data_IF_520996029426
#
_entry.id   IF_520996029426
#
_cell.length_a   1.000
_cell.length_b   1.000
_cell.length_c   1.000
_cell.angle_alpha   90.00
_cell.angle_beta   90.00
_cell.angle_gamma   90.00
#
_symmetry.space_group_name_H-M   'P 1'
#
loop_
_entity.id
_entity.type
_entity.pdbx_description
1 polymer ?
#
# COMPACT_ATOMS: atom_id res chain seq x y z
N UNK A 1 -0.83 -2.92 29.06
CA UNK A 1 0.04 -3.23 27.92
C UNK A 1 1.20 -1.68 28.14
N UNK A 2 2.53 -1.84 27.95
CA UNK A 2 3.14 -0.92 28.31
C UNK A 2 3.26 0.57 27.19
N UNK A 3 3.87 1.11 26.83
CA UNK A 3 3.61 1.98 25.62
C UNK A 3 4.08 1.91 24.49
N UNK A 4 5.45 1.16 24.61
CA UNK A 4 6.10 0.25 22.92
C UNK A 4 4.91 -0.34 22.63
N UNK A 5 4.80 -1.62 23.61
CA UNK A 5 3.83 -2.70 23.05
C UNK A 5 2.67 -2.01 22.38
N UNK A 6 1.96 -1.43 22.92
CA UNK A 6 0.58 -0.79 22.04
C UNK A 6 1.23 -0.52 20.98
N UNK A 7 2.26 0.21 21.03
CA UNK A 7 2.39 1.24 19.62
C UNK A 7 2.52 0.97 18.83
N UNK A 8 3.06 -0.77 18.86
CA UNK A 8 3.79 -1.44 18.04
C UNK A 8 2.22 -2.33 17.38
N UNK A 9 1.86 -2.49 18.43
CA UNK A 9 0.55 -3.57 17.64
C UNK A 9 -0.67 -2.52 17.04
N UNK A 10 -0.14 -1.35 17.55
CA UNK A 10 -1.00 -0.75 16.59
C UNK A 10 -0.99 -0.04 15.63
N UNK A 11 0.63 0.20 15.02
CA UNK A 11 0.98 -0.29 14.14
C UNK A 11 1.01 -1.25 12.75
N UNK A 12 0.71 -2.36 13.47
CA UNK A 12 0.90 -3.51 13.46
C UNK A 12 -1.00 -3.71 12.53
N UNK A 13 -1.55 -3.43 13.02
CA UNK A 13 -3.09 -3.10 12.52
C UNK A 13 -3.16 -1.98 11.31
N UNK A 14 -2.78 -0.62 11.87
CA UNK A 14 -2.70 -0.10 10.68
C UNK A 14 -1.82 -0.41 9.55
N UNK A 15 -1.15 -1.20 9.38
CA UNK A 15 -0.28 -1.57 8.52
C UNK A 15 -1.56 -2.40 7.44
N UNK A 16 -2.02 -3.23 8.20
CA UNK A 16 -3.13 -4.08 7.85
C UNK A 16 -4.31 -3.25 7.24
N UNK A 17 -4.94 -2.66 7.83
CA UNK A 17 -5.59 -1.43 7.31
C UNK A 17 -5.63 -0.61 6.16
N UNK A 18 -4.38 -0.52 6.12
CA UNK A 18 -4.05 0.27 5.17
C UNK A 18 -3.40 -0.82 3.66
N UNK A 19 -3.30 -1.66 3.98
CA UNK A 19 -3.04 -2.75 2.76
C UNK A 19 -4.97 -2.80 2.54
N UNK A 20 -5.83 -2.92 3.48
CA UNK A 20 -6.66 -3.37 2.77
C UNK A 20 -7.71 -2.33 2.26
N UNK A 21 -7.54 -0.89 3.01
CA UNK A 21 -7.98 0.63 2.08
C UNK A 21 -7.38 0.57 0.68
N UNK A 22 -6.41 0.00 0.14
CA UNK A 22 -5.89 0.24 -1.92
C UNK A 22 -7.13 -0.86 -2.64
N UNK A 23 -7.89 -1.06 -1.80
CA UNK A 23 -8.87 -1.89 -2.35
C UNK A 23 -10.52 -1.75 -1.85
N UNK A 24 -10.24 -0.40 -1.45
CA UNK A 24 -11.67 0.12 -0.75
C UNK A 24 -11.84 1.57 -1.90
N UNK A 25 -13.37 1.61 -2.19
CA UNK A 25 -13.38 2.93 -2.41
C UNK A 25 -13.32 3.82 -1.27
N UNK A 26 -13.23 5.19 -2.18
CA UNK A 26 -12.80 6.51 -1.53
C UNK A 26 -13.90 7.07 -0.74
N UNK A 27 -15.22 6.31 -0.55
CA UNK A 27 -16.41 6.18 0.81
C UNK A 27 -15.86 5.48 1.69
N UNK A 28 -15.21 4.10 1.73
CA UNK A 28 -15.39 3.69 2.85
C UNK A 28 -14.02 3.98 3.32
N UNK A 29 -13.87 3.22 4.75
CA UNK A 29 -13.29 3.63 5.63
C UNK A 29 -12.25 2.16 6.51
N UNK A 30 -11.29 2.06 6.94
CA UNK A 30 -10.98 1.57 7.91
C UNK A 30 -10.35 2.27 9.08
N UNK A 31 -10.89 2.15 10.76
CA UNK A 31 -10.52 3.04 11.59
C UNK A 31 -9.94 1.49 12.63
N UNK A 32 -8.45 2.13 13.22
CA UNK A 32 -8.13 1.02 14.52
C UNK A 32 -7.96 1.71 15.79
N UNK A 33 -8.50 1.51 16.67
CA UNK A 33 -8.67 1.85 17.98
C UNK A 33 -8.01 1.50 19.28
N UNK A 34 -7.76 1.85 20.31
CA UNK A 34 -8.30 0.63 21.65
C UNK A 34 -9.37 1.15 21.85
N UNK A 35 -9.59 -0.11 22.41
CA UNK A 35 -11.30 -0.30 23.16
C UNK A 35 -10.81 -1.30 24.45
N UNK A 36 -10.55 -0.58 25.85
CA UNK A 36 -10.36 -1.08 27.14
C UNK A 36 -8.72 -1.66 27.06
N UNK A 37 -8.01 -0.66 26.60
CA UNK A 37 -6.50 -0.57 26.09
C UNK A 37 -6.35 -2.04 25.35
N UNK A 38 -7.32 -2.59 25.09
CA UNK A 38 -7.03 -3.82 23.56
C UNK A 38 -6.88 -2.97 22.35
N UNK A 39 -5.75 -3.50 21.22
CA UNK A 39 -6.32 -2.87 20.06
C UNK A 39 -7.21 -3.50 19.30
N UNK A 40 -7.96 -3.05 18.36
CA UNK A 40 -9.02 -3.86 17.45
C UNK A 40 -9.02 -2.59 15.97
N UNK A 41 -9.62 -3.00 15.32
CA UNK A 41 -10.07 -2.54 13.64
C UNK A 41 -11.22 -3.13 13.46
N UNK A 42 -11.96 -1.80 13.18
CA UNK A 42 -13.51 -2.29 12.03
C UNK A 42 -12.92 -3.13 11.25
N UNK A 43 -14.62 -3.73 10.87
CA UNK A 43 -14.59 -4.20 9.27
C UNK A 43 -14.99 -2.67 8.64
N UNK A 44 -15.03 -2.35 7.55
CA UNK A 44 -15.30 -1.44 6.35
C UNK A 44 -16.44 -0.69 6.70
N UNK A 45 -15.93 0.48 6.99
CA UNK A 45 -17.51 1.49 7.25
C UNK A 45 -17.43 2.09 5.75
N UNK A 46 -18.96 2.18 5.67
CA UNK A 46 -19.52 3.41 4.80
C UNK A 46 -19.57 4.57 5.59
N UNK A 47 -19.44 5.54 4.21
CA UNK A 47 -19.64 7.41 4.92
C UNK A 47 -20.66 7.95 5.79
N UNK A 48 -21.81 6.75 5.60
CA UNK A 48 -22.89 6.95 6.46
C UNK A 48 -22.76 6.18 8.34
N UNK A 49 -21.93 5.34 8.26
CA UNK A 49 -21.88 4.60 9.46
C UNK A 49 -21.05 5.76 10.60
N UNK A 50 -21.42 5.86 11.83
CA UNK A 50 -20.34 6.78 13.04
C UNK A 50 -20.24 6.11 13.84
N UNK A 51 -19.11 6.10 13.85
CA UNK A 51 -18.38 5.34 15.65
C UNK A 51 -18.21 6.39 16.92
N UNK A 52 -19.08 5.70 17.54
CA UNK A 52 -18.94 6.49 19.14
C UNK A 52 -17.45 6.29 19.54
N UNK A 53 -17.04 7.63 19.94
CA UNK A 53 -15.89 7.44 20.86
C UNK A 53 -15.95 7.87 21.88
N UNK A 54 -14.85 6.96 23.07
CA UNK A 54 -15.20 7.15 24.48
C UNK A 54 -14.01 6.99 25.41
N UNK A 55 -13.84 7.50 26.42
CA UNK A 55 -12.40 7.20 27.71
C UNK A 55 -12.42 5.97 27.33
N UNK A 56 -12.95 4.96 27.06
CA UNK A 56 -12.76 3.29 27.07
C UNK A 56 -12.88 3.19 25.68
N UNK A 57 -12.83 4.11 24.48
CA UNK A 57 -12.98 3.61 23.05
C UNK A 57 -12.28 5.08 21.97
N UNK A 58 -10.95 4.68 21.73
CA UNK A 58 -10.33 6.08 21.29
C UNK A 58 -9.75 5.64 20.14
N UNK A 59 -9.80 6.43 18.91
CA UNK A 59 -9.56 6.19 17.70
C UNK A 59 -7.58 6.37 17.50
N UNK A 60 -7.24 5.52 17.29
CA UNK A 60 -5.70 5.75 17.15
C UNK A 60 -5.43 5.85 15.78
N UNK A 61 -6.04 5.42 14.59
CA UNK A 61 -5.50 5.89 13.18
C UNK A 61 -6.96 5.61 12.46
N UNK A 62 -7.04 6.20 11.22
CA UNK A 62 -8.07 6.41 9.88
C UNK A 62 -7.46 6.38 9.17
N UNK A 63 -7.87 5.24 7.76
CA UNK A 63 -7.64 5.72 6.32
C UNK A 63 -8.92 5.34 5.64
N UNK A 64 -9.15 6.48 4.80
CA UNK A 64 -9.91 5.96 3.88
C UNK A 64 -9.40 5.39 2.55
N UNK A 65 -10.58 4.62 1.99
CA UNK A 65 -10.27 3.66 0.90
C UNK A 65 -9.65 4.66 -0.58
N UNK A 66 -8.36 4.36 -0.91
CA UNK A 66 -8.30 5.22 -2.32
C UNK A 66 -8.09 3.87 -3.67
N UNK A 67 -8.37 4.26 -4.69
CA UNK A 67 -8.66 3.40 -5.89
C UNK A 67 -7.81 3.56 -6.60
N UNK A 68 -6.81 3.78 -6.55
CA UNK A 68 -5.72 3.91 -7.25
C UNK A 68 -5.06 2.88 -7.54
N UNK A 69 -4.92 1.52 -6.58
CA UNK A 69 -3.87 0.44 -7.02
C UNK A 69 -4.56 -0.02 -8.18
N UNK A 70 -4.94 -0.36 -9.34
CA UNK A 70 -5.27 -0.75 -10.46
C UNK A 70 -4.58 0.11 -11.67
N UNK A 71 -4.25 1.44 -11.74
CA UNK A 71 -3.73 2.34 -12.54
C UNK A 71 -1.99 2.83 -11.46
N UNK A 72 -1.83 2.54 -10.32
CA UNK A 72 -0.65 2.25 -10.02
C UNK A 72 0.34 0.91 -10.73
N UNK A 73 -0.64 -0.15 -10.54
CA UNK A 73 -0.13 -1.00 -11.24
C UNK A 73 0.67 -1.34 -12.79
N UNK A 74 -0.67 -0.49 -13.39
CA UNK A 74 -0.03 0.08 -14.96
C UNK A 74 0.66 1.20 -14.86
N UNK A 75 0.86 2.00 -14.20
CA UNK A 75 1.92 2.76 -14.15
C UNK A 75 3.54 2.16 -13.87
N UNK A 76 3.48 0.79 -12.75
CA UNK A 76 4.62 0.10 -12.64
C UNK A 76 4.92 -0.69 -13.96
N UNK A 77 4.01 -1.63 -15.02
CA UNK A 77 4.12 -2.09 -16.29
C UNK A 77 5.18 -1.19 -16.90
N UNK A 78 4.69 0.24 -16.63
CA UNK A 78 5.37 1.03 -17.89
C UNK A 78 6.68 1.42 -17.30
N UNK A 79 7.47 1.42 -16.23
CA UNK A 79 8.42 1.28 -15.37
C UNK A 79 9.01 0.46 -15.71
N UNK A 80 8.58 -0.89 -15.71
CA UNK A 80 9.42 -1.95 -15.78
C UNK A 80 9.75 -2.48 -17.29
N UNK A 81 9.13 -1.67 -18.51
CA UNK A 81 9.81 -1.55 -19.39
C UNK A 81 11.01 -0.76 -20.16
N UNK A 82 10.98 -0.01 -19.20
CA UNK A 82 12.34 1.18 -19.29
C UNK A 82 13.27 0.28 -19.29
N UNK A 83 14.27 0.34 -19.93
CA UNK A 83 15.92 -0.16 -20.02
C UNK A 83 16.58 0.92 -19.54
N UNK A 84 16.61 0.92 -18.18
CA UNK A 84 17.82 1.85 -17.49
C UNK A 84 18.78 2.15 -18.60
N UNK A 85 19.24 3.23 -19.02
CA UNK A 85 20.40 3.99 -19.92
C UNK A 85 21.31 3.98 -19.41
N UNK A 86 22.93 3.67 -19.41
CA UNK A 86 23.83 3.62 -18.54
C UNK A 86 24.22 5.19 -18.84
N UNK A 87 24.42 5.27 -17.89
CA UNK A 87 24.92 6.89 -17.01
C UNK A 87 26.98 6.88 -16.83
N UNK A 88 27.50 7.47 -17.65
CA UNK A 88 29.18 7.30 -17.06
C UNK A 88 29.64 6.80 -15.44
N UNK A 89 29.92 5.54 -15.49
CA UNK A 89 30.48 5.54 -14.03
C UNK A 89 29.73 4.97 -12.94
N UNK A 90 28.55 4.61 -13.31
CA UNK A 90 27.39 3.90 -12.79
C UNK A 90 26.90 2.24 -13.27
N UNK A 91 27.02 1.45 -12.20
CA UNK A 91 26.68 -0.07 -13.13
C UNK A 91 24.95 -0.15 -13.23
N UNK A 92 24.70 0.08 -14.32
CA UNK A 92 22.97 -0.08 -14.75
C UNK A 92 22.39 -1.40 -13.12
N UNK A 93 21.51 -1.15 -12.88
CA UNK A 93 21.02 -1.80 -12.16
C UNK A 93 20.22 -2.91 -13.00
N UNK A 94 20.41 -3.95 -12.36
CA UNK A 94 19.76 -5.90 -12.71
C UNK A 94 18.24 -5.70 -12.39
N UNK A 95 17.68 -5.93 -13.42
CA UNK A 95 16.07 -5.76 -13.55
C UNK A 95 15.48 -6.57 -12.66
N UNK A 96 14.72 -6.49 -11.51
CA UNK A 96 14.15 -7.01 -10.52
C UNK A 96 13.35 -8.33 -11.04
N UNK A 97 13.16 -9.88 -10.54
CA UNK A 97 12.23 -10.88 -11.39
C UNK A 97 10.76 -10.27 -11.81
N UNK A 98 10.14 -9.15 -11.25
CA UNK A 98 8.87 -8.55 -11.71
C UNK A 98 8.98 -7.73 -13.07
N UNK A 99 10.06 -7.15 -13.06
CA UNK A 99 10.42 -6.60 -14.42
C UNK A 99 11.00 -7.67 -15.40
N UNK A 100 11.48 -8.33 -15.20
CA UNK A 100 11.80 -9.75 -16.04
C UNK A 100 10.41 -9.87 -16.47
N UNK A 101 9.40 -10.70 -15.55
CA UNK A 101 8.33 -11.19 -16.07
C UNK A 101 7.66 -10.26 -16.91
N UNK A 102 7.18 -9.21 -16.59
CA UNK A 102 6.88 -8.01 -17.04
C UNK A 102 7.00 -7.90 -18.56
N UNK A 103 8.66 -8.07 -18.91
CA UNK A 103 8.92 -8.30 -20.13
C UNK A 103 8.73 -9.09 -20.89
N UNK A 104 8.87 -10.06 -20.01
CA UNK A 104 8.20 -12.10 -20.91
C UNK A 104 6.79 -11.95 -21.11
N UNK A 105 6.08 -11.36 -20.56
CA UNK A 105 4.47 -11.30 -20.70
C UNK A 105 4.47 -10.10 -22.07
N UNK A 106 4.51 -9.23 -22.05
CA UNK A 106 4.84 -8.32 -23.11
C UNK A 106 5.07 -9.12 -24.42
N UNK A 107 6.27 -9.70 -24.58
CA UNK A 107 6.93 -10.55 -25.52
C UNK A 107 5.89 -11.62 -26.09
N UNK A 108 5.03 -12.26 -25.50
CA UNK A 108 4.29 -12.91 -25.33
C UNK A 108 3.50 -12.41 -26.21
N UNK A 109 2.51 -11.24 -25.31
CA UNK A 109 1.12 -10.53 -25.78
C UNK A 109 2.08 -10.32 -27.54
N UNK A 110 2.58 -9.57 -27.86
CA UNK A 110 3.10 -9.24 -28.84
C UNK A 110 3.04 -9.96 -30.05
N UNK A 111 3.62 -11.30 -29.83
CA UNK A 111 4.09 -12.41 -30.42
C UNK A 111 2.68 -13.09 -30.97
N UNK A 112 1.82 -13.32 -29.69
CA UNK A 112 -0.02 -13.43 -30.09
C UNK A 112 -0.98 -12.43 -30.86
N UNK A 113 -0.16 -11.36 -30.91
CA UNK A 113 -1.25 -10.56 -31.48
C UNK A 113 -0.34 -10.34 -32.39
N UNK A 114 0.60 -10.11 -32.99
CA UNK A 114 1.45 -10.11 -34.40
C UNK A 114 2.28 -8.64 -34.28
N UNK A 115 2.51 -7.91 -33.32
CA UNK A 115 2.63 -6.93 -33.07
C UNK A 115 3.88 -6.65 -32.46
N UNK A 116 4.33 -5.21 -32.63
CA UNK A 116 5.56 -4.88 -31.97
C UNK A 116 5.11 -4.83 -30.12
N UNK A 117 6.48 -4.77 -29.51
CA UNK A 117 6.29 -5.46 -28.53
C UNK A 117 6.63 -3.71 -27.47
N UNK A 118 6.53 -2.48 -28.60
CA UNK A 118 6.66 -0.95 -27.74
C UNK A 118 4.69 -1.04 -28.12
N UNK A 119 3.99 -1.26 -28.75
CA UNK A 119 2.49 -1.38 -29.27
C UNK A 119 2.51 -1.72 -28.28
N UNK A 120 2.08 -3.04 -27.08
CA UNK A 120 1.52 -3.20 -26.26
C UNK A 120 1.26 -2.47 -25.60
N UNK A 121 -0.14 -2.28 -24.97
CA UNK A 121 -0.38 -1.38 -24.25
C UNK A 121 -0.44 -1.73 -22.70
N UNK A 122 0.29 -1.29 -21.35
CA UNK A 122 -0.14 -1.68 -19.84
C UNK A 122 -1.01 -2.35 -19.67
N UNK A 123 -2.63 -1.32 -20.34
CA UNK A 123 -3.58 -1.97 -20.08
C UNK A 123 -3.79 -3.60 -20.58
N UNK A 124 -3.78 -4.30 -21.83
CA UNK A 124 -3.44 -5.58 -22.04
C UNK A 124 -2.32 -6.28 -21.64
N UNK A 125 -0.80 -5.64 -21.07
CA UNK A 125 -0.40 -6.70 -20.20
C UNK A 125 -0.98 -6.84 -18.60
N UNK A 126 -1.73 -5.70 -17.95
CA UNK A 126 -2.33 -5.96 -16.58
C UNK A 126 -3.53 -6.95 -17.07
N UNK A 127 -4.24 -7.01 -17.87
CA UNK A 127 -5.29 -7.81 -18.25
C UNK A 127 -4.96 -9.25 -18.44
N UNK A 128 -3.45 -9.51 -18.90
CA UNK A 128 -3.09 -10.91 -19.36
C UNK A 128 -1.90 -11.10 -18.17
N UNK A 129 -2.34 -10.27 -16.80
CA UNK A 129 -1.19 -10.28 -15.66
C UNK A 129 -1.43 -11.69 -15.33
N UNK A 130 -0.95 -13.41 -14.98
CA UNK A 130 -0.81 -14.09 -13.87
C UNK A 130 -1.62 -13.41 -12.43
N UNK A 131 -2.39 -14.61 -11.89
CA UNK A 131 -2.95 -13.94 -10.37
C UNK A 131 -1.29 -13.58 -9.59
N UNK A 132 -0.39 -14.43 -9.89
CA UNK A 132 0.84 -14.70 -8.99
C UNK A 132 1.64 -13.42 -8.89
N UNK A 133 2.08 -13.07 -10.14
CA UNK A 133 2.45 -12.09 -10.57
C UNK A 133 1.63 -10.72 -10.14
N UNK A 134 0.35 -10.97 -10.05
CA UNK A 134 -0.41 -9.24 -10.11
C UNK A 134 -0.06 -9.21 -8.68
N UNK A 135 -0.50 -10.12 -7.94
CA UNK A 135 0.11 -10.06 -6.15
C UNK A 135 1.10 -9.73 -5.24
N UNK A 136 2.16 -10.09 -6.59
CA UNK A 136 3.74 -10.03 -5.97
C UNK A 136 3.56 -8.39 -6.17
N UNK A 137 2.99 -7.58 -7.55
CA UNK A 137 3.33 -6.23 -7.75
C UNK A 137 2.56 -5.93 -7.08
N UNK A 138 1.26 -6.07 -6.49
CA UNK A 138 0.14 -4.90 -5.77
C UNK A 138 1.33 -4.69 -4.15
N UNK A 139 1.92 -6.36 -3.59
CA UNK A 139 2.50 -5.94 -2.43
C UNK A 139 3.77 -5.15 -2.61
N UNK A 140 4.61 -5.25 -3.61
CA UNK A 140 5.58 -4.20 -3.92
C UNK A 140 5.13 -2.81 -3.60
N UNK A 141 3.93 -2.17 -4.86
CA UNK A 141 3.47 -0.87 -4.43
C UNK A 141 2.80 -0.79 -3.03
N UNK A 142 2.42 -1.44 -2.51
CA UNK A 142 1.84 -1.05 -0.97
C UNK A 142 3.11 -1.12 0.07
N UNK A 143 4.32 -1.85 -0.19
CA UNK A 143 5.59 -1.96 0.48
C UNK A 143 6.27 -0.04 0.40
N UNK A 144 5.98 0.30 -1.24
CA UNK A 144 6.65 1.47 -1.45
C UNK A 144 5.72 2.66 -0.64
N UNK A 145 4.45 2.66 -0.91
CA UNK A 145 3.58 3.52 -0.23
C UNK A 145 3.92 3.53 1.34
N UNK A 146 3.83 2.63 1.71
CA UNK A 146 4.15 2.43 3.32
C UNK A 146 5.37 2.90 3.89
N UNK A 147 6.42 2.34 2.99
CA UNK A 147 7.97 2.70 3.64
C UNK A 147 8.75 3.04 2.81
N UNK A 148 8.06 4.45 2.10
CA UNK A 148 8.64 5.49 1.41
C UNK A 148 9.68 6.79 2.01
N UNK A 149 10.52 6.24 1.38
CA UNK A 149 11.56 7.66 2.45
C UNK A 149 11.00 9.35 2.33
N UNK A 150 10.32 9.40 1.44
CA UNK A 150 9.18 10.74 1.24
C UNK A 150 8.74 11.06 3.12
N UNK A 151 8.57 12.51 2.92
CA UNK A 151 7.58 12.74 4.43
C UNK A 151 6.53 12.36 4.75
N UNK A 152 5.98 11.78 3.82
CA UNK A 152 4.56 11.30 4.03
C UNK A 152 4.28 10.66 3.59
N UNK A 153 4.93 9.38 3.75
CA UNK A 153 4.20 7.62 3.40
C UNK A 153 3.53 7.22 4.62
N UNK A 154 2.83 5.99 4.18
CA UNK A 154 1.55 5.90 5.01
C UNK A 154 2.39 4.99 6.34
N UNK A 155 3.57 4.97 6.63
CA UNK A 155 3.76 4.51 7.99
C UNK A 155 4.10 5.79 8.90
N UNK A 156 4.54 6.87 8.10
CA UNK A 156 5.03 8.33 9.29
C UNK A 156 3.44 8.93 9.31
N UNK A 157 2.59 9.02 8.43
CA UNK A 157 0.87 9.12 8.27
C UNK A 157 0.44 7.80 9.77
N UNK A 158 0.59 7.31 9.72
CA UNK A 158 0.08 5.89 10.78
C UNK A 158 0.62 6.34 12.47
N UNK A 159 1.88 6.62 12.04
CA UNK A 159 2.78 7.10 13.40
C UNK A 159 2.38 7.97 13.99
N UNK A 160 2.34 9.05 13.06
CA UNK A 160 1.62 10.72 13.89
C UNK A 160 0.14 10.36 14.29
N UNK A 161 -0.60 9.34 13.95
CA UNK A 161 -2.01 10.04 14.20
C UNK A 161 -2.11 9.09 15.70
N UNK A 162 -0.93 7.79 15.55
CA UNK A 162 -1.49 6.85 16.59
C UNK A 162 -0.40 7.61 18.04
N UNK A 163 0.32 8.50 18.00
CA UNK A 163 1.34 8.87 18.80
C UNK A 163 0.50 9.94 19.25
N UNK A 164 -0.21 10.95 18.84
CA UNK A 164 -0.94 11.73 18.73
C UNK A 164 -2.27 11.12 20.42
N UNK A 165 -2.79 9.63 19.45
CA UNK A 165 -4.07 9.07 20.53
C UNK A 165 -3.81 8.66 21.61
N UNK A 166 -2.00 8.16 22.07
CA UNK A 166 -1.54 7.82 23.18
C UNK A 166 -1.15 8.73 23.90
N UNK A 167 -0.84 10.49 23.47
CA UNK A 167 -0.18 11.46 23.99
C UNK A 167 -1.66 11.55 24.67
N UNK A 168 -2.81 11.93 23.99
CA UNK A 168 -4.35 12.07 24.58
C UNK A 168 -4.65 11.49 25.59
N UNK A 169 -4.20 10.22 25.58
CA UNK A 169 -4.78 9.10 26.69
C UNK A 169 -3.59 9.15 27.91
N UNK A 170 -2.47 10.07 27.66
CA UNK A 170 -1.82 10.39 29.29
C UNK A 170 -0.15 9.00 29.02
N UNK A 171 -0.58 8.06 27.64
CA UNK A 171 0.59 7.15 27.89
C UNK A 171 1.98 7.87 27.02
N UNK A 172 2.71 8.41 27.71
CA UNK A 172 4.24 8.45 27.36
C UNK A 172 5.39 7.99 27.37
N UNK A 173 5.76 7.97 26.33
CA UNK A 173 7.97 7.24 26.00
C UNK A 173 7.89 7.31 27.49
N UNK A 174 9.06 6.71 27.91
CA UNK A 174 9.44 6.93 29.25
C UNK A 174 10.95 7.16 29.32
#
# INVERSE_FOLDING_TARGET
MDYASTKKELLKHARNAFEQASTLNTNQRIEVYLQNGTVKSTDVLDEKEEMVYSNERILCYKIEGYDYLEDEIKIWIDYARVLAQPTDGVPLPEPTNIEIAIRELVDEIAKKLGMNKDDVSSYEVFASLPMDLLGSIEQQIIEYWWSAEEEENGKKLALAQIEEALEAKGLQEA
#
